data_IF_894277935616
#
_entry.id   IF_894277935616
#
_cell.length_a   1.000
_cell.length_b   1.000
_cell.length_c   1.000
_cell.angle_alpha   90.00
_cell.angle_beta   90.00
_cell.angle_gamma   90.00
#
_symmetry.space_group_name_H-M   'P 1'
#
loop_
_entity.id
_entity.type
_entity.pdbx_description
1 polymer ?
#
# COMPACT_ATOMS: atom_id res chain seq x y z
N UNK A 1 6.19 2.08 6.22
CA UNK A 1 5.95 0.39 6.01
C UNK A 1 7.50 -0.19 6.25
N UNK A 2 8.60 0.38 5.65
CA UNK A 2 9.94 -0.39 6.06
C UNK A 2 10.00 -0.72 7.61
N UNK A 3 9.53 0.17 8.78
CA UNK A 3 10.13 -0.10 10.16
C UNK A 3 9.57 -0.77 10.86
N UNK A 4 8.04 -0.87 10.31
CA UNK A 4 7.20 -1.85 11.48
C UNK A 4 7.48 -3.24 11.02
N UNK A 5 8.04 -3.81 9.72
CA UNK A 5 8.27 -5.18 8.91
C UNK A 5 9.40 -5.58 9.67
N UNK A 6 10.12 -4.55 9.45
CA UNK A 6 11.89 -4.53 9.30
C UNK A 6 12.22 -3.92 10.95
N UNK A 7 11.72 -3.79 12.37
CA UNK A 7 12.12 -3.31 13.48
C UNK A 7 13.72 -2.74 13.59
N UNK A 8 13.97 -1.37 13.48
CA UNK A 8 16.08 -1.16 13.47
C UNK A 8 16.53 -1.28 14.89
N UNK A 9 15.74 -0.59 15.29
CA UNK A 9 15.76 -0.48 16.81
C UNK A 9 15.83 -1.67 18.15
N UNK A 10 16.92 -2.22 19.00
CA UNK A 10 16.78 -3.03 20.03
C UNK A 10 15.40 -2.71 20.70
N UNK A 11 14.85 -3.64 20.90
CA UNK A 11 13.14 -3.74 21.51
C UNK A 11 11.90 -3.13 21.34
N UNK A 12 12.63 -2.87 20.19
CA UNK A 12 11.22 -1.41 19.17
C UNK A 12 9.87 -2.55 18.84
N UNK A 13 10.44 -3.81 18.65
CA UNK A 13 8.90 -4.59 17.92
C UNK A 13 7.71 -4.73 18.94
N UNK A 14 8.69 -5.07 20.00
CA UNK A 14 7.73 -5.67 21.33
C UNK A 14 7.24 -3.66 22.18
N UNK A 15 7.57 -3.22 21.47
CA UNK A 15 6.93 -1.79 22.00
C UNK A 15 5.77 -1.35 20.82
N UNK A 16 4.54 -1.66 21.44
CA UNK A 16 3.67 -1.65 20.00
C UNK A 16 3.02 -0.41 19.94
N UNK A 17 2.94 0.22 21.53
CA UNK A 17 2.52 1.79 21.04
C UNK A 17 3.67 2.66 20.47
N UNK A 18 5.15 2.46 20.83
CA UNK A 18 6.29 3.03 19.47
C UNK A 18 6.08 2.73 18.37
N UNK A 19 5.59 1.60 17.84
CA UNK A 19 5.41 1.05 16.84
C UNK A 19 4.25 1.35 15.84
N UNK A 20 3.27 1.57 16.72
CA UNK A 20 1.84 2.20 16.06
C UNK A 20 2.24 3.53 15.77
N UNK A 21 2.94 4.34 16.92
CA UNK A 21 2.98 6.00 16.41
C UNK A 21 3.65 6.12 15.15
N UNK A 22 5.23 5.41 15.51
CA UNK A 22 5.78 5.93 14.39
C UNK A 22 5.02 5.31 12.99
N UNK A 23 4.83 4.42 12.55
CA UNK A 23 4.30 4.49 11.17
C UNK A 23 2.94 5.38 10.91
N UNK A 24 1.77 5.47 12.13
CA UNK A 24 1.42 6.65 12.00
C UNK A 24 1.37 7.64 11.61
N UNK A 25 2.56 8.42 12.44
CA UNK A 25 3.65 9.63 12.19
C UNK A 25 4.38 9.97 11.01
N UNK A 26 4.69 8.69 10.79
CA UNK A 26 5.53 8.72 9.46
C UNK A 26 4.35 9.10 7.82
N UNK A 27 3.67 8.32 7.88
CA UNK A 27 2.39 8.13 7.53
C UNK A 27 1.89 9.67 7.03
N UNK A 28 1.46 10.14 8.52
CA UNK A 28 0.73 11.51 7.83
C UNK A 28 1.73 12.92 7.61
N UNK A 29 2.77 12.66 7.60
CA UNK A 29 3.84 13.12 7.38
C UNK A 29 4.33 13.40 5.57
N UNK A 30 4.17 12.34 5.44
CA UNK A 30 4.21 11.75 4.23
C UNK A 30 3.41 12.17 3.17
N UNK A 31 1.91 12.39 3.91
CA UNK A 31 0.61 12.72 3.54
C UNK A 31 0.71 14.80 2.79
N UNK A 32 1.25 15.06 3.97
CA UNK A 32 1.37 16.43 4.21
C UNK A 32 2.09 16.58 2.63
N UNK A 33 3.17 16.05 3.14
CA UNK A 33 4.03 16.15 2.00
C UNK A 33 3.69 15.85 0.44
N UNK A 34 2.86 14.98 0.12
CA UNK A 34 2.53 14.79 -1.21
C UNK A 34 1.10 16.00 -1.50
N UNK A 35 0.98 16.26 -0.59
CA UNK A 35 -0.11 17.25 -1.09
C UNK A 35 0.46 18.56 -1.53
N UNK A 36 1.43 18.51 -0.52
CA UNK A 36 2.43 19.66 -0.73
C UNK A 36 2.96 19.75 -1.80
N UNK A 37 3.30 18.68 -2.30
CA UNK A 37 4.05 18.83 -3.70
C UNK A 37 3.08 19.27 -4.79
N UNK A 38 1.87 18.77 -4.56
CA UNK A 38 1.15 18.94 -6.14
C UNK A 38 0.43 20.36 -6.00
N UNK A 39 0.52 20.76 -4.45
CA UNK A 39 0.35 22.68 -4.57
C UNK A 39 1.31 23.13 -4.86
N UNK A 40 2.87 22.49 -4.77
CA UNK A 40 3.51 23.76 -5.19
C UNK A 40 4.18 23.53 -7.09
N UNK A 41 3.84 22.22 -7.37
CA UNK A 41 2.93 22.14 -9.18
C UNK A 41 2.35 22.65 -9.34
N UNK A 42 1.17 23.15 -8.78
CA UNK A 42 0.40 23.84 -9.51
C UNK A 42 0.82 25.38 -9.11
N UNK A 43 1.51 26.17 -8.32
CA UNK A 43 2.21 27.62 -7.65
C UNK A 43 3.04 27.34 -9.07
N UNK A 44 3.96 26.45 -9.64
CA UNK A 44 4.64 26.41 -10.66
C UNK A 44 4.05 26.98 -12.29
N UNK A 45 2.70 25.99 -12.46
CA UNK A 45 2.31 26.20 -13.43
C UNK A 45 1.50 27.77 -13.74
N UNK A 46 1.46 28.32 -12.70
CA UNK A 46 0.78 29.38 -12.56
C UNK A 46 1.87 30.50 -12.23
N UNK A 47 2.62 30.71 -12.20
CA UNK A 47 4.11 31.64 -11.79
C UNK A 47 5.12 31.12 -13.18
N UNK A 48 5.55 30.37 -12.73
CA UNK A 48 7.16 29.87 -13.48
C UNK A 48 6.80 29.50 -14.69
N UNK A 49 5.68 28.71 -15.21
CA UNK A 49 5.40 28.02 -16.44
C UNK A 49 5.61 29.05 -17.70
N UNK A 50 6.57 28.96 -18.35
CA UNK A 50 6.83 29.70 -19.84
C UNK A 50 6.12 28.49 -20.95
N UNK A 51 5.40 28.72 -21.82
CA UNK A 51 4.94 27.96 -22.57
C UNK A 51 6.09 28.24 -23.83
N UNK A 52 6.80 29.02 -24.31
CA UNK A 52 8.06 28.99 -25.08
C UNK A 52 9.18 28.45 -24.84
N UNK A 53 9.46 28.16 -23.60
CA UNK A 53 10.84 27.17 -22.99
C UNK A 53 10.25 25.81 -23.15
N UNK A 54 8.90 25.86 -23.02
CA UNK A 54 8.02 24.47 -23.29
C UNK A 54 7.80 23.80 -24.34
N UNK A 55 7.91 24.51 -25.37
CA UNK A 55 6.84 24.35 -26.41
C UNK A 55 7.79 22.71 -27.15
N UNK A 56 6.53 21.84 -27.66
CA UNK A 56 6.45 20.47 -28.31
C UNK A 56 7.23 19.51 -27.25
N UNK A 57 7.87 19.80 -25.64
CA UNK A 57 8.28 19.02 -24.57
C UNK A 57 7.14 17.96 -24.41
N UNK A 58 7.67 17.76 -22.92
CA UNK A 58 6.53 16.25 -22.21
C UNK A 58 5.41 16.76 -21.60
N UNK A 59 5.91 17.98 -20.72
CA UNK A 59 4.80 19.07 -20.08
C UNK A 59 4.13 19.70 -20.92
N UNK A 60 4.03 20.29 -22.04
CA UNK A 60 3.52 20.34 -22.96
C UNK A 60 2.41 19.76 -24.18
N UNK A 61 3.06 18.47 -24.30
CA UNK A 61 2.32 17.29 -24.93
C UNK A 61 0.94 17.21 -23.36
N UNK A 62 1.88 16.82 -22.41
CA UNK A 62 0.58 16.11 -21.03
C UNK A 62 -0.59 17.32 -21.02
N UNK A 63 -0.17 18.11 -21.26
CA UNK A 63 -1.19 19.92 -20.92
C UNK A 63 -2.21 19.90 -21.80
N UNK A 64 -1.93 19.22 -23.15
CA UNK A 64 -2.59 19.20 -24.57
C UNK A 64 -3.70 18.29 -24.48
N UNK A 65 -3.50 17.05 -23.51
CA UNK A 65 -4.62 15.82 -23.47
C UNK A 65 -4.53 15.45 -22.12
N UNK A 66 -4.33 16.52 -21.24
CA UNK A 66 -5.31 16.83 -19.70
C UNK A 66 -6.66 16.18 -19.79
N UNK A 67 -7.74 16.56 -20.36
CA UNK A 67 -8.58 16.04 -20.44
C UNK A 67 -8.90 14.66 -20.75
N UNK A 68 -8.32 14.14 -21.39
CA UNK A 68 -8.43 12.61 -21.47
C UNK A 68 -7.50 11.69 -20.12
N UNK A 69 -6.24 12.70 -19.61
CA UNK A 69 -6.20 11.77 -18.37
C UNK A 69 -6.53 12.26 -17.38
N UNK A 70 -7.62 13.17 -17.18
CA UNK A 70 -8.29 13.51 -15.69
C UNK A 70 -9.98 12.31 -15.94
N UNK A 71 -10.67 12.19 -17.22
CA UNK A 71 -11.93 11.50 -17.86
C UNK A 71 -11.13 10.14 -17.57
N UNK A 72 -9.81 9.42 -18.04
CA UNK A 72 -9.64 7.88 -17.04
C UNK A 72 -9.38 8.13 -15.31
N UNK A 73 -8.91 9.22 -15.71
CA UNK A 73 -8.24 8.90 -13.83
C UNK A 73 -10.32 8.88 -12.64
N UNK A 74 -11.00 9.99 -13.10
CA UNK A 74 -12.05 9.57 -12.64
C UNK A 74 -13.25 8.27 -13.04
N UNK A 75 -12.78 7.78 -14.29
CA UNK A 75 -13.40 6.25 -14.41
C UNK A 75 -12.64 5.83 -13.46
N UNK A 76 -11.38 5.77 -13.58
CA UNK A 76 -10.84 4.72 -12.56
C UNK A 76 -11.47 4.44 -11.01
N UNK A 77 -11.44 6.31 -10.26
CA UNK A 77 -11.81 6.22 -9.09
C UNK A 77 -13.37 5.88 -8.92
N UNK A 78 -14.28 5.82 -9.95
CA UNK A 78 -15.75 5.70 -9.69
C UNK A 78 -15.42 4.27 -9.70
N UNK A 79 -14.75 3.10 -10.69
CA UNK A 79 -14.33 2.14 -10.90
C UNK A 79 -13.88 0.96 -9.27
N UNK A 80 -13.00 1.87 -9.17
CA UNK A 80 -12.32 1.53 -8.00
C UNK A 80 -13.26 2.05 -6.30
N UNK A 81 -14.31 2.42 -6.09
CA UNK A 81 -15.19 3.05 -5.24
C UNK A 81 -16.21 2.24 -5.34
N UNK A 82 -16.80 1.50 -6.22
CA UNK A 82 -17.81 0.00 -6.81
C UNK A 82 -17.19 -1.06 -6.37
N UNK A 83 -16.00 -1.40 -6.64
CA UNK A 83 -15.35 -2.56 -6.78
C UNK A 83 -14.36 -2.72 -5.50
N UNK A 84 -14.22 -1.83 -4.27
CA UNK A 84 -13.63 -1.98 -2.78
C UNK A 84 -15.03 -1.44 -1.86
N UNK A 85 -15.15 -0.32 -1.96
CA UNK A 85 -15.96 0.11 -0.68
C UNK A 85 -17.37 -0.45 -1.08
N UNK A 86 -18.12 -1.11 -2.06
CA UNK A 86 -19.37 -1.42 -2.91
C UNK A 86 -19.61 -3.11 -2.24
N UNK A 87 -18.04 -3.90 -2.11
CA UNK A 87 -17.59 -5.05 -1.30
C UNK A 87 -18.43 -4.95 0.06
N UNK A 88 -18.21 -4.52 0.89
CA UNK A 88 -18.39 -4.44 2.27
C UNK A 88 -19.84 -3.97 2.34
N UNK A 89 -20.67 -3.01 1.72
CA UNK A 89 -22.19 -2.29 2.01
C UNK A 89 -22.81 -3.78 1.26
N UNK A 90 -22.36 -4.72 0.19
CA UNK A 90 -22.71 -6.14 -0.02
C UNK A 90 -22.52 -7.09 0.76
N UNK A 91 -21.55 -6.75 1.61
CA UNK A 91 -21.42 -7.93 2.38
C UNK A 91 -21.95 -7.71 3.89
N UNK A 92 -21.99 -6.26 4.36
CA UNK A 92 -23.42 -6.34 5.75
C UNK A 92 -24.79 -6.13 5.17
N UNK A 93 -25.23 -6.29 3.74
CA UNK A 93 -26.04 -6.22 3.48
C UNK A 93 -26.94 -8.49 3.62
N UNK A 94 -25.80 -8.56 3.08
CA UNK A 94 -25.97 -9.90 2.60
C UNK A 94 -25.90 -10.57 4.55
N UNK A 95 -24.75 -10.27 5.46
CA UNK A 95 -24.97 -10.54 6.76
C UNK A 95 -26.42 -10.18 7.22
N UNK A 96 -26.40 -9.08 6.81
CA UNK A 96 -28.02 -8.63 7.52
C UNK A 96 -29.38 -9.34 7.34
N UNK A 97 -28.84 -9.81 5.79
CA UNK A 97 -30.07 -10.83 5.44
C UNK A 97 -30.25 -11.86 5.62
N UNK A 98 -29.18 -12.81 6.70
CA UNK A 98 -29.08 -14.13 6.71
C UNK A 98 -28.38 -14.89 5.78
N UNK A 99 -27.18 -14.65 5.04
CA UNK A 99 -26.76 -15.24 3.55
C UNK A 99 -25.68 -15.31 3.56
N UNK A 100 -24.59 -15.87 4.87
CA UNK A 100 -23.65 -15.66 4.46
C UNK A 100 -22.57 -16.39 3.97
N UNK A 101 -23.24 -17.40 3.25
CA UNK A 101 -22.94 -17.85 2.08
C UNK A 101 -22.49 -17.01 0.94
N UNK A 102 -23.39 -15.82 0.70
CA UNK A 102 -23.01 -14.93 -0.93
C UNK A 102 -22.10 -14.27 -0.29
N UNK A 103 -21.18 -13.57 1.15
CA UNK A 103 -20.60 -12.86 1.17
C UNK A 103 -19.53 -13.09 0.33
N UNK A 104 -18.14 -12.16 0.38
CA UNK A 104 -17.15 -11.82 -0.02
C UNK A 104 -16.33 -12.39 1.21
N UNK A 105 -15.86 -13.03 1.43
CA UNK A 105 -15.25 -14.11 2.70
C UNK A 105 -14.19 -14.64 2.37
N UNK A 106 -13.60 -15.36 3.26
CA UNK A 106 -12.35 -17.00 3.19
C UNK A 106 -13.04 -17.91 3.19
N UNK A 107 -14.46 -18.52 3.47
CA UNK A 107 -15.06 -19.27 3.91
C UNK A 107 -16.74 -19.47 2.62
N UNK A 108 -16.75 -18.45 1.73
CA UNK A 108 -17.87 -18.32 0.65
C UNK A 108 -16.45 -17.97 -0.40
N UNK A 109 -17.46 -16.90 -0.74
CA UNK A 109 -16.66 -16.31 -2.31
C UNK A 109 -15.25 -15.48 -1.85
N UNK A 110 -14.06 -16.59 -2.24
CA UNK A 110 -12.85 -16.04 -1.86
C UNK A 110 -12.43 -14.80 -3.00
N UNK A 111 -11.60 -14.12 -2.55
CA UNK A 111 -11.19 -13.02 -3.04
C UNK A 111 -9.35 -12.64 -2.62
N UNK A 112 -8.68 -13.84 -2.78
CA UNK A 112 -7.56 -13.81 -2.46
C UNK A 112 -6.41 -13.12 -3.22
N UNK A 113 -5.64 -12.26 -2.79
CA UNK A 113 -4.41 -11.52 -3.35
C UNK A 113 -3.53 -12.77 -3.77
N UNK A 114 -3.45 -12.97 -4.60
CA UNK A 114 -2.35 -14.25 -5.01
C UNK A 114 -1.55 -13.94 -5.41
N UNK A 115 -1.51 -12.61 -6.10
CA UNK A 115 0.17 -11.48 -6.33
C UNK A 115 1.08 -11.51 -5.53
N UNK A 116 -0.49 -10.99 -4.08
CA UNK A 116 0.88 -10.68 -2.92
C UNK A 116 1.38 -12.31 -2.63
N UNK A 117 0.70 -13.22 -2.22
CA UNK A 117 1.21 -14.07 -1.68
C UNK A 117 2.20 -14.95 -2.64
N UNK A 118 2.04 -14.64 -4.09
CA UNK A 118 3.21 -15.42 -4.85
C UNK A 118 4.73 -14.08 -4.46
N UNK A 119 4.72 -13.17 -4.21
CA UNK A 119 5.56 -11.87 -4.03
C UNK A 119 6.31 -12.89 -2.31
N UNK A 120 5.14 -12.77 -1.59
CA UNK A 120 5.53 -13.30 -0.19
C UNK A 120 6.49 -15.19 -0.10
N UNK A 121 5.67 -15.79 -1.05
CA UNK A 121 6.41 -16.91 -1.27
C UNK A 121 8.09 -16.92 -2.01
N UNK A 122 7.77 -15.69 -2.47
CA UNK A 122 9.06 -15.26 -3.61
C UNK A 122 10.42 -14.74 -2.50
N UNK A 123 10.12 -13.90 -2.10
CA UNK A 123 10.70 -13.83 -0.39
C UNK A 123 11.32 -14.26 0.36
N UNK A 124 10.03 -15.71 0.74
CA UNK A 124 10.40 -16.35 1.79
C UNK A 124 11.78 -17.50 1.43
N UNK A 125 11.34 -17.82 0.36
CA UNK A 125 12.25 -18.91 -0.82
C UNK A 125 13.69 -18.49 -0.84
N UNK A 126 13.78 -16.85 -1.16
CA UNK A 126 15.14 -16.53 -1.62
C UNK A 126 16.06 -17.02 -0.91
N UNK A 127 16.26 -16.88 0.39
CA UNK A 127 17.88 -17.70 0.80
C UNK A 127 18.26 -18.60 0.79
N UNK A 128 19.52 -18.60 0.16
CA UNK A 128 20.06 -20.20 0.03
C UNK A 128 19.36 -20.48 -1.68
N UNK A 129 18.83 -19.75 -2.52
CA UNK A 129 18.23 -19.90 -3.62
C UNK A 129 18.57 -18.72 -4.23
N UNK A 130 17.70 -17.37 -4.62
CA UNK A 130 18.05 -16.25 -5.25
C UNK A 130 18.81 -15.81 -4.92
N UNK A 131 19.06 -15.49 -3.29
CA UNK A 131 19.68 -14.83 -2.50
C UNK A 131 21.25 -16.27 -1.66
N UNK A 132 21.70 -16.61 -2.13
CA UNK A 132 22.87 -17.36 -1.96
C UNK A 132 23.43 -17.17 -0.92
N UNK A 133 23.72 -15.95 -0.35
CA UNK A 133 24.79 -15.58 0.68
C UNK A 133 23.67 -14.93 1.70
N UNK A 134 22.44 -15.00 1.51
CA UNK A 134 21.18 -14.35 2.62
C UNK A 134 20.90 -15.36 3.49
N UNK A 135 21.20 -15.12 5.11
CA UNK A 135 20.89 -16.39 6.13
C UNK A 135 19.73 -16.07 6.36
N UNK A 136 19.14 -15.37 5.93
CA UNK A 136 17.77 -14.57 6.43
C UNK A 136 16.73 -14.31 5.35
N UNK A 137 15.84 -14.45 5.26
CA UNK A 137 14.74 -13.40 4.56
C UNK A 137 14.89 -12.07 4.80
N UNK A 138 14.12 -11.70 4.54
CA UNK A 138 14.18 -9.95 3.78
C UNK A 138 13.34 -9.01 5.56
N UNK A 139 11.94 -9.77 6.00
CA UNK A 139 11.61 -9.45 6.85
C UNK A 139 10.50 -11.07 7.49
N UNK A 140 10.43 -11.45 8.43
CA UNK A 140 9.61 -12.57 9.42
C UNK A 140 8.44 -12.33 8.84
N UNK A 141 7.56 -11.33 8.29
CA UNK A 141 6.11 -11.31 7.82
C UNK A 141 5.96 -12.01 6.80
N UNK A 142 6.87 -12.49 6.08
CA UNK A 142 6.46 -12.92 4.56
C UNK A 142 6.24 -14.40 4.88
N UNK A 143 6.72 -14.95 6.23
CA UNK A 143 6.52 -16.67 6.24
C UNK A 143 7.22 -16.90 7.58
N UNK A 144 7.50 -18.54 7.82
CA UNK A 144 7.81 -18.86 8.47
C UNK A 144 7.58 -18.68 10.21
N UNK A 145 8.62 -18.49 11.21
CA UNK A 145 8.70 -18.85 12.61
C UNK A 145 8.03 -17.38 13.03
N UNK A 146 7.59 -17.45 14.34
CA UNK A 146 7.23 -16.50 15.24
C UNK A 146 8.50 -16.07 16.25
N UNK A 147 8.82 -14.72 15.95
CA UNK A 147 9.69 -14.06 16.98
C UNK A 147 8.93 -13.87 18.17
N UNK A 148 9.82 -14.22 19.16
CA UNK A 148 9.34 -13.70 20.41
C UNK A 148 10.12 -13.34 21.23
N UNK A 149 9.80 -11.79 22.29
CA UNK A 149 10.50 -11.55 23.13
C UNK A 149 9.96 -10.81 24.61
N UNK A 150 10.42 -11.80 25.72
CA UNK A 150 9.77 -10.75 26.79
C UNK A 150 8.36 -11.73 26.76
N UNK A 151 8.02 -12.68 26.36
CA UNK A 151 6.57 -13.18 26.67
C UNK A 151 5.64 -12.29 25.54
N UNK A 152 6.21 -11.37 24.36
CA UNK A 152 5.27 -10.92 23.42
C UNK A 152 5.75 -11.00 21.56
N UNK A 153 4.78 -10.95 20.96
CA UNK A 153 5.32 -11.58 19.85
C UNK A 153 5.89 -10.01 19.15
N UNK A 154 7.40 -10.32 18.68
CA UNK A 154 7.74 -9.10 18.10
C UNK A 154 7.88 -9.10 16.41
N UNK A 155 7.70 -10.31 15.99
CA UNK A 155 7.28 -9.89 14.44
C UNK A 155 6.64 -11.59 14.34
N UNK A 156 5.46 -11.86 13.24
CA UNK A 156 4.89 -13.22 13.01
C UNK A 156 4.72 -13.21 11.13
N UNK A 157 4.52 -14.06 10.60
CA UNK A 157 4.28 -13.74 8.77
C UNK A 157 2.75 -13.33 9.26
N UNK A 158 2.71 -12.25 8.57
CA UNK A 158 1.11 -11.87 7.84
C UNK A 158 0.50 -12.37 6.67
#
# INVERSE_FOLDING_TARGET
HHMYAMPPYPYLATDYATQLSLFTHHNWIGGFCVVGAGAHAAIFMVRDYNPTNNYNNLLDRMIRHRDAIISHLNWVCIFLGFHSFGLYIHNDTLSALGRPADMFSDTAIQLQPIFAQWIQKTHFLAPNSTAPNALARTSPSWGGDVVAVGGKVAMMPI
#
